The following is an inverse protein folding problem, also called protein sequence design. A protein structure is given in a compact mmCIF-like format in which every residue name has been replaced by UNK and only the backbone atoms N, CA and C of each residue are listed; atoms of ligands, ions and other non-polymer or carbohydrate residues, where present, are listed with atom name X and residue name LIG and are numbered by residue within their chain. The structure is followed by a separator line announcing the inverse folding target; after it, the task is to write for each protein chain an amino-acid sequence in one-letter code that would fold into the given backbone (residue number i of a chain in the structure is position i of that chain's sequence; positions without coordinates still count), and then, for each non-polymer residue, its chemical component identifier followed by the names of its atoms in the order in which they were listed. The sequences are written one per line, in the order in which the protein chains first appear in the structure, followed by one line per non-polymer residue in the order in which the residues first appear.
data_IF_652844223421
#
_entry.id   IF_652844223421
#
_cell.length_a   1.000
_cell.length_b   1.000
_cell.length_c   1.000
_cell.angle_alpha   90.00
_cell.angle_beta   90.00
_cell.angle_gamma   90.00
#
_symmetry.space_group_name_H-M   'P 1'
#
loop_
_entity.id
_entity.type
_entity.pdbx_description
1 polymer ?
#
# COMPACT_ATOMS: atom_id res chain seq x y z
N UNK A 1 13.27 -13.05 -24.48
CA UNK A 1 12.45 -13.37 -23.40
C UNK A 1 12.89 -11.78 -22.15
N UNK A 2 12.34 -10.97 -21.90
CA UNK A 2 12.50 -10.20 -20.48
C UNK A 2 13.28 -10.64 -19.71
N UNK A 3 14.06 -10.35 -19.20
CA UNK A 3 15.07 -10.17 -17.91
C UNK A 3 14.50 -9.80 -16.74
N UNK A 4 14.47 -10.28 -15.27
CA UNK A 4 13.33 -9.94 -14.31
C UNK A 4 13.96 -8.40 -13.98
N UNK A 5 14.76 -7.63 -14.35
CA UNK A 5 15.12 -6.46 -13.99
C UNK A 5 14.67 -5.39 -14.78
N UNK A 6 14.08 -5.90 -16.43
CA UNK A 6 13.38 -5.56 -17.46
C UNK A 6 11.89 -5.50 -16.61
N UNK A 7 11.80 -6.66 -16.45
CA UNK A 7 10.48 -6.70 -16.14
C UNK A 7 9.72 -6.16 -14.46
N UNK A 8 10.42 -6.13 -13.20
CA UNK A 8 10.39 -4.74 -12.15
C UNK A 8 10.27 -3.61 -12.85
N UNK A 9 11.26 -3.27 -13.71
CA UNK A 9 11.41 -1.50 -14.33
C UNK A 9 9.60 -1.62 -15.15
N UNK A 10 9.51 -2.58 -15.89
CA UNK A 10 8.25 -2.28 -16.55
C UNK A 10 6.42 -1.96 -15.35
N UNK A 11 6.78 -2.90 -14.06
CA UNK A 11 5.86 -3.07 -13.19
C UNK A 11 6.21 -1.80 -12.54
N UNK A 12 7.38 -1.18 -12.55
CA UNK A 12 7.37 0.28 -11.25
C UNK A 12 6.89 1.04 -12.55
N UNK A 13 7.28 1.72 -13.60
CA UNK A 13 6.64 2.68 -14.53
C UNK A 13 4.99 2.69 -14.28
N UNK A 14 4.71 1.20 -14.50
CA UNK A 14 2.87 1.37 -14.66
C UNK A 14 2.51 1.83 -12.95
N UNK A 15 3.06 1.03 -11.85
CA UNK A 15 2.69 1.76 -10.65
C UNK A 15 3.41 3.51 -10.30
N UNK A 16 4.31 3.91 -11.37
CA UNK A 16 4.33 5.14 -11.40
C UNK A 16 3.46 6.16 -12.00
N UNK A 17 2.67 5.68 -12.91
CA UNK A 17 1.67 6.02 -13.74
C UNK A 17 0.53 6.38 -12.83
N UNK A 18 0.18 5.10 -12.02
CA UNK A 18 -1.11 5.40 -10.87
C UNK A 18 -1.18 5.84 -10.13
N UNK A 19 0.07 6.06 -9.21
CA UNK A 19 0.44 7.40 -8.44
C UNK A 19 0.00 8.33 -9.02
N UNK A 20 0.61 8.54 -9.99
CA UNK A 20 0.02 10.32 -10.70
C UNK A 20 -1.37 10.39 -11.03
N UNK A 21 -2.35 9.30 -11.32
CA UNK A 21 -3.52 9.65 -12.07
C UNK A 21 -4.58 10.15 -10.81
N UNK A 22 -5.80 9.60 -11.69
CA UNK A 22 -7.00 9.90 -10.58
C UNK A 22 -7.47 8.72 -10.18
N UNK A 23 -8.43 7.96 -9.46
CA UNK A 23 -8.63 7.18 -8.64
C UNK A 23 -9.46 6.90 -9.56
N UNK A 24 -10.81 7.40 -10.32
CA UNK A 24 -11.56 7.03 -11.55
C UNK A 24 -10.81 6.10 -12.21
N UNK A 25 -9.87 6.66 -12.90
CA UNK A 25 -8.59 6.40 -14.14
C UNK A 25 -8.06 5.13 -13.54
N UNK A 26 -8.10 4.82 -12.17
CA UNK A 26 -7.26 3.81 -11.76
C UNK A 26 -8.17 2.56 -11.88
N UNK A 27 -9.06 2.70 -11.45
CA UNK A 27 -10.51 1.64 -10.85
C UNK A 27 -11.18 1.10 -12.41
N UNK A 28 -10.56 2.40 -13.24
CA UNK A 28 -10.91 1.90 -14.89
C UNK A 28 -10.60 0.32 -15.49
N UNK A 29 -9.95 -0.16 -14.81
CA UNK A 29 -8.58 -1.36 -15.43
C UNK A 29 -8.47 -2.42 -14.33
N UNK A 30 -8.14 -3.45 -14.27
CA UNK A 30 -7.82 -4.71 -13.41
C UNK A 30 -6.47 -4.66 -12.75
N UNK A 31 -5.69 -3.65 -12.74
CA UNK A 31 -4.18 -3.33 -11.98
C UNK A 31 -4.22 -1.47 -11.85
N UNK A 32 -5.04 -0.54 -12.81
CA UNK A 32 -4.15 0.53 -12.80
C UNK A 32 -3.16 0.55 -14.09
N UNK A 33 -3.25 1.71 -14.72
CA UNK A 33 -2.60 1.99 -16.23
C UNK A 33 -2.52 1.16 -17.34
N UNK A 34 -4.12 0.30 -17.72
CA UNK A 34 -4.12 -0.31 -18.65
C UNK A 34 -5.46 0.40 -19.40
N UNK A 35 -5.28 0.70 -21.25
CA UNK A 35 -6.54 1.08 -21.96
C UNK A 35 -7.88 -0.15 -21.67
N UNK A 36 -8.75 0.89 -21.68
CA UNK A 36 -9.92 0.61 -21.40
C UNK A 36 -10.57 -0.90 -21.77
N UNK A 37 -10.49 -1.86 -21.14
CA UNK A 37 -11.01 -3.40 -21.46
C UNK A 37 -12.61 -2.68 -21.28
N UNK A 38 -13.48 -3.33 -22.15
CA UNK A 38 -14.98 -3.77 -21.84
C UNK A 38 -15.24 -4.68 -21.21
N UNK A 39 -14.56 -5.68 -20.41
CA UNK A 39 -14.86 -6.10 -19.36
C UNK A 39 -13.95 -5.61 -17.88
N UNK A 40 -14.85 -4.92 -17.21
CA UNK A 40 -15.15 -4.91 -15.97
C UNK A 40 -15.13 -5.63 -14.64
N UNK A 41 -14.49 -6.50 -14.33
CA UNK A 41 -13.45 -7.24 -13.56
C UNK A 41 -13.28 -7.23 -12.44
N UNK A 42 -13.23 -6.08 -11.40
CA UNK A 42 -12.76 -5.78 -10.12
C UNK A 42 -14.00 -6.43 -9.02
N UNK A 43 -14.12 -7.67 -8.96
CA UNK A 43 -15.09 -8.45 -8.18
C UNK A 43 -14.91 -8.24 -6.95
N UNK A 44 -13.56 -7.94 -6.46
CA UNK A 44 -13.32 -7.64 -4.55
C UNK A 44 -12.68 -6.51 -4.93
N UNK A 45 -13.42 -5.36 -4.60
CA UNK A 45 -12.84 -4.27 -4.25
C UNK A 45 -13.88 -4.13 -3.18
N UNK A 46 -12.96 -4.31 -1.73
CA UNK A 46 -14.02 -4.32 -0.23
C UNK A 46 -13.13 -2.72 -0.15
N UNK A 47 -14.81 -2.37 0.26
CA UNK A 47 -15.06 -0.70 0.83
C UNK A 47 -14.50 -0.22 2.01
N UNK A 48 -13.53 0.47 2.17
CA UNK A 48 -12.63 0.70 3.45
C UNK A 48 -13.11 1.42 3.93
N UNK A 49 -14.69 2.55 3.53
CA UNK A 49 -15.60 3.77 4.34
C UNK A 49 -15.78 3.54 5.57
N UNK A 50 -15.81 1.78 6.22
CA UNK A 50 -16.35 1.91 7.67
C UNK A 50 -14.93 1.29 8.20
N UNK A 51 -13.91 1.72 7.74
CA UNK A 51 -12.29 1.23 8.42
C UNK A 51 -12.38 2.43 9.29
N UNK A 52 -12.13 1.86 10.45
CA UNK A 52 -10.24 3.19 11.04
C UNK A 52 -9.57 3.45 10.45
N UNK A 53 -9.23 4.45 10.53
CA UNK A 53 -7.77 4.77 10.07
C UNK A 53 -7.65 4.76 8.36
N UNK A 54 -9.12 4.26 7.71
CA UNK A 54 -9.08 4.90 6.15
C UNK A 54 -8.64 6.25 6.09
N UNK A 55 -7.91 6.43 5.08
CA UNK A 55 -7.50 7.75 4.43
C UNK A 55 -7.69 7.84 2.47
N UNK A 56 -9.05 8.37 2.09
CA UNK A 56 -9.34 8.58 1.15
C UNK A 56 -8.30 8.80 0.00
N UNK A 57 -7.28 9.77 0.73
CA UNK A 57 -6.25 10.24 -0.10
C UNK A 57 -4.97 9.40 -0.38
N UNK A 58 -5.38 8.07 0.37
CA UNK A 58 -4.09 6.54 0.11
C UNK A 58 -4.99 5.59 -0.63
N UNK A 59 -6.06 5.60 -0.96
CA UNK A 59 -7.24 4.90 -1.54
C UNK A 59 -6.93 5.03 -2.78
N UNK A 60 -6.02 4.39 -4.00
CA UNK A 60 -5.31 3.88 -5.30
C UNK A 60 -6.75 3.23 -5.73
N UNK A 61 -7.49 2.66 -5.23
CA UNK A 61 -8.81 1.25 -6.07
C UNK A 61 -8.18 0.43 -6.36
N UNK A 62 -6.93 0.06 -5.91
CA UNK A 62 -6.14 -0.86 -6.17
C UNK A 62 -6.27 -2.37 -5.72
N UNK A 63 -6.44 -1.96 -4.21
CA UNK A 63 -6.26 -2.89 -2.86
C UNK A 63 -7.58 -3.93 -3.33
N UNK A 64 -7.12 -5.57 -3.17
CA UNK A 64 -8.63 -6.64 -3.42
C UNK A 64 -8.70 -7.45 -2.54
N UNK A 65 -8.51 -6.76 -0.63
CA UNK A 65 -9.30 -7.18 0.24
C UNK A 65 -8.90 -6.12 1.42
N UNK A 66 -8.87 -6.50 2.84
CA UNK A 66 -9.13 -5.84 3.79
C UNK A 66 -8.13 -6.91 4.85
N UNK A 67 -6.65 -7.38 4.67
CA UNK A 67 -5.88 -7.92 5.21
C UNK A 67 -5.56 -7.78 6.79
N UNK A 68 -5.40 -6.41 7.02
CA UNK A 68 -5.90 -5.74 8.42
C UNK A 68 -6.64 -6.52 9.38
N UNK A 69 -8.21 -6.57 9.01
CA UNK A 69 -8.91 -6.80 10.35
C UNK A 69 -8.76 -8.32 9.99
N UNK A 70 -7.79 -9.12 9.67
CA UNK A 70 -7.86 -10.37 9.94
C UNK A 70 -6.18 -10.81 10.67
N UNK A 71 -5.58 -10.13 10.41
CA UNK A 71 -4.40 -10.04 10.96
C UNK A 71 -3.62 -9.57 12.33
N UNK A 72 -4.92 -9.38 13.07
CA UNK A 72 -4.91 -9.58 14.93
C UNK A 72 -3.84 -8.70 14.69
N UNK A 73 -3.74 -7.30 14.69
CA UNK A 73 -2.85 -6.57 14.91
C UNK A 73 -3.40 -6.13 16.59
N UNK A 74 -2.29 -5.81 17.43
CA UNK A 74 -2.44 -5.44 18.74
C UNK A 74 -2.00 -4.23 19.40
N UNK A 75 -2.53 -3.40 19.99
CA UNK A 75 -2.00 -1.98 20.78
C UNK A 75 -0.67 -1.92 21.07
N UNK A 76 0.69 -1.74 20.82
CA UNK A 76 2.07 -1.68 20.17
C UNK A 76 2.84 -2.33 19.68
N UNK A 77 1.94 -3.29 18.42
CA UNK A 77 2.50 -4.13 17.59
C UNK A 77 3.55 -3.18 16.66
N UNK A 78 4.87 -3.53 16.16
CA UNK A 78 5.51 -3.24 15.10
C UNK A 78 4.63 -3.84 13.80
N UNK A 79 3.99 -3.37 13.05
CA UNK A 79 3.51 -3.75 11.34
C UNK A 79 4.05 -3.70 10.25
N UNK A 80 4.44 -4.44 9.28
CA UNK A 80 5.06 -4.51 7.77
C UNK A 80 3.99 -4.18 6.89
N UNK A 81 4.00 -3.70 6.36
CA UNK A 81 3.04 -3.81 4.84
C UNK A 81 4.07 -3.71 3.30
N UNK A 82 3.93 -4.65 2.61
CA UNK A 82 4.68 -5.15 2.21
C UNK A 82 3.70 -4.51 0.37
N UNK A 83 4.62 -3.36 -0.34
CA UNK A 83 3.51 -2.70 -1.17
C UNK A 83 2.71 -2.08 -0.90
N UNK A 84 2.92 -1.26 0.23
CA UNK A 84 2.29 -0.01 0.59
C UNK A 84 1.65 1.24 0.08
N UNK A 85 1.90 0.89 -1.27
CA UNK A 85 1.44 2.10 -2.27
C UNK A 85 1.13 3.18 -1.24
N UNK A 86 0.07 4.38 -1.61
CA UNK A 86 0.43 5.49 -0.89
C UNK A 86 -0.40 5.20 0.21
N UNK A 87 -0.39 4.38 1.47
CA UNK A 87 -0.43 3.90 2.53
C UNK A 87 -1.62 3.57 3.25
N UNK A 88 -2.85 3.40 2.16
CA UNK A 88 -4.00 2.83 3.14
C UNK A 88 -4.07 1.96 3.97
N UNK A 89 -3.12 0.92 3.98
CA UNK A 89 -3.42 -0.33 4.69
C UNK A 89 -2.51 -0.12 5.90
N UNK A 90 -1.54 0.45 6.02
CA UNK A 90 -0.75 1.11 6.72
C UNK A 90 -1.45 2.53 7.84
N UNK A 91 -2.62 2.95 7.11
CA UNK A 91 -3.10 3.59 8.32
C UNK A 91 -4.09 3.45 9.05
N UNK A 92 -4.44 1.99 8.42
CA UNK A 92 -5.81 1.44 8.89
C UNK A 92 -4.80 0.41 10.21
N UNK A 93 -3.43 -0.41 9.93
CA UNK A 93 -2.80 -0.64 10.75
C UNK A 93 -2.57 0.30 11.85
N UNK A 94 -1.66 1.43 11.20
CA UNK A 94 -1.59 2.15 12.66
C UNK A 94 -2.93 2.92 13.74
N UNK A 95 -3.66 2.19 13.19
CA UNK A 95 -5.06 2.76 13.80
C UNK A 95 -5.62 1.42 14.64
N UNK A 96 -5.06 0.32 14.46
CA UNK A 96 -5.19 -1.08 15.52
C UNK A 96 -4.07 -0.98 15.99
N UNK A 97 -2.81 -0.68 15.85
CA UNK A 97 -1.66 -0.57 16.80
C UNK A 97 -1.30 0.10 17.89
N UNK A 98 -2.24 1.32 17.39
CA UNK A 98 -2.55 2.75 18.25
C UNK A 98 -0.93 3.97 17.88
N UNK A 99 -0.89 4.37 19.36
CA UNK A 99 0.18 5.71 19.22
C UNK A 99 1.40 4.69 20.15
N UNK A 100 1.42 3.96 20.48
CA UNK A 100 2.57 2.97 21.26
C UNK A 100 2.88 2.44 20.02
N UNK A 101 2.42 2.31 18.95
CA UNK A 101 3.15 0.96 18.13
C UNK A 101 3.68 1.47 17.02
N UNK A 102 3.96 0.69 16.04
CA UNK A 102 4.85 1.48 15.20
C UNK A 102 4.63 0.50 13.70
N UNK A 103 4.68 1.57 12.14
CA UNK A 103 4.04 0.88 10.91
C UNK A 103 4.87 1.57 10.08
N UNK A 104 5.28 0.30 9.29
CA UNK A 104 6.45 0.86 7.75
C UNK A 104 5.55 0.02 6.83
N UNK A 105 5.34 1.05 6.01
CA UNK A 105 5.33 1.02 4.53
C UNK A 105 6.42 0.25 3.54
N UNK A 106 6.45 -0.82 3.01
CA UNK A 106 7.83 -0.59 1.89
C UNK A 106 7.26 -0.50 0.53
N UNK A 107 7.23 0.18 -0.42
CA UNK A 107 6.90 0.07 -1.67
C UNK A 107 8.30 -0.10 -2.61
N UNK A 108 8.39 -0.55 -4.12
CA UNK A 108 9.32 -0.33 -4.69
C UNK A 108 9.01 1.24 -5.87
N UNK A 109 8.27 1.75 -5.68
CA UNK A 109 7.59 2.82 -6.53
C UNK A 109 8.25 3.89 -5.99
N UNK A 110 8.71 5.34 -6.39
CA UNK A 110 9.57 6.03 -5.63
C UNK A 110 8.15 7.32 -5.72
N UNK A 111 7.34 7.16 -6.33
CA UNK A 111 6.03 8.12 -6.57
C UNK A 111 5.15 7.41 -5.20
N UNK A 112 5.00 6.11 -5.17
CA UNK A 112 3.92 5.56 -4.30
C UNK A 112 4.61 6.19 -2.42
N UNK A 113 5.37 5.75 -2.63
CA UNK A 113 6.57 5.84 -1.00
C UNK A 113 6.48 7.74 -0.95
N UNK A 114 6.23 8.62 -2.01
CA UNK A 114 6.78 10.24 -1.64
C UNK A 114 4.90 10.48 -1.43
N UNK A 115 3.97 10.13 -2.44
CA UNK A 115 3.03 10.16 -1.87
C UNK A 115 1.88 9.93 -0.34
N UNK A 116 2.88 8.34 0.09
CA UNK A 116 2.53 7.85 1.28
C UNK A 116 2.95 8.95 2.41
N UNK A 117 4.39 9.19 1.97
CA UNK A 117 4.87 10.08 3.17
C UNK A 117 4.19 11.43 3.36
N UNK A 118 3.20 12.22 2.34
CA UNK A 118 2.95 13.27 2.50
C UNK A 118 1.73 12.79 2.90
N UNK A 119 0.62 12.20 2.52
CA UNK A 119 -0.12 11.56 3.37
C UNK A 119 -0.19 11.43 4.80
N UNK A 120 0.95 10.57 5.03
CA UNK A 120 1.68 10.63 6.34
C UNK A 120 1.75 12.05 7.41
N UNK A 121 2.18 12.83 6.60
CA UNK A 121 2.56 14.03 7.14
C UNK A 121 0.90 15.10 7.29
N UNK A 122 0.36 14.56 6.59
CA UNK A 122 -1.37 15.40 6.76
C UNK A 122 -1.66 15.32 7.79
N UNK A 123 -1.85 13.54 8.03
CA UNK A 123 -2.51 13.05 9.15
C UNK A 123 -1.52 13.14 10.51
N UNK A 124 -0.61 13.80 10.09
CA UNK A 124 -0.02 14.23 11.59
C UNK A 124 1.00 12.74 12.23
N UNK A 125 1.34 11.46 12.03
CA UNK A 125 1.48 10.62 12.37
C UNK A 125 3.31 10.73 12.50
N UNK A 126 3.83 10.11 13.16
CA UNK A 126 5.00 10.20 13.73
C UNK A 126 5.17 8.72 14.23
N UNK A 127 4.72 7.87 13.89
CA UNK A 127 4.72 5.98 13.81
C UNK A 127 4.57 5.33 13.09
N UNK A 128 4.28 6.12 11.56
CA UNK A 128 4.64 5.83 10.28
C UNK A 128 5.50 5.88 9.68
N UNK A 129 6.34 4.88 9.02
CA UNK A 129 7.50 5.47 7.76
C UNK A 129 7.20 4.73 7.04
N UNK A 130 7.83 5.47 5.50
CA UNK A 130 7.27 4.31 4.45
C UNK A 130 8.94 4.70 3.91
N UNK A 131 9.41 2.70 3.32
CA UNK A 131 10.87 2.73 2.97
C UNK A 131 10.97 2.56 1.21
N UNK A 132 11.49 3.03 0.51
CA UNK A 132 11.24 2.70 -0.86
C UNK A 132 12.49 1.58 -0.79
N UNK A 133 11.88 0.21 -1.36
CA UNK A 133 12.92 -1.30 -1.50
C UNK A 133 12.29 -2.16 -1.88
N UNK A 134 12.48 -3.24 -2.72
CA UNK A 134 12.09 -4.25 -2.81
C UNK A 134 11.99 -5.24 -1.53
N UNK A 135 10.38 -5.68 -2.01
CA UNK A 135 9.84 -7.01 -1.03
C UNK A 135 10.70 -7.74 -1.19
N UNK A 136 11.74 -8.30 -1.93
CA UNK A 136 12.78 -9.51 -2.13
C UNK A 136 13.84 -8.67 -1.68
N UNK A 137 14.63 -7.82 -1.06
CA UNK A 137 14.85 -7.66 -0.64
C UNK A 137 14.82 -6.15 0.46
N UNK A 138 14.47 -6.50 1.62
CA UNK A 138 13.57 -5.83 2.45
C UNK A 138 14.66 -4.94 3.13
N UNK A 139 14.41 -3.50 3.04
CA UNK A 139 15.01 -2.88 3.46
C UNK A 139 14.97 -1.99 5.37
N UNK A 140 14.87 -3.51 5.82
CA UNK A 140 14.50 -3.74 7.47
C UNK A 140 15.50 -4.56 8.05
N UNK A 141 15.14 -4.53 9.60
CA UNK A 141 16.54 -4.95 10.23
C UNK A 141 15.62 -6.40 10.50
N UNK A 142 16.42 -7.42 11.12
CA UNK A 142 16.02 -8.99 11.25
C UNK A 142 15.07 -8.67 12.57
N UNK A 143 14.28 -9.70 12.78
CA UNK A 143 13.43 -9.56 14.15
C UNK A 143 12.77 -8.34 15.07
N UNK A 144 11.99 -7.54 13.51
CA UNK A 144 11.83 -6.27 14.54
C UNK A 144 9.93 -6.48 13.80
N UNK A 145 9.43 -7.04 13.39
CA UNK A 145 8.03 -7.04 12.94
C UNK A 145 7.24 -8.00 13.78
N UNK A 146 5.85 -7.79 14.43
CA UNK A 146 5.40 -8.47 15.36
C UNK A 146 4.09 -8.94 14.04
N UNK A 147 4.02 -8.66 13.14
CA UNK A 147 3.12 -8.33 12.09
C UNK A 147 2.90 -8.28 10.42
N UNK A 148 3.18 -8.81 9.29
CA UNK A 148 3.21 -8.49 8.42
C UNK A 148 2.12 -8.87 7.54
N UNK A 149 1.58 -7.81 6.63
CA UNK A 149 0.34 -7.71 5.77
C UNK A 149 0.74 -7.41 4.33
N UNK A 150 0.00 -7.97 3.49
CA UNK A 150 0.27 -7.43 1.95
C UNK A 150 -1.08 -7.53 1.45
N UNK A 151 -1.13 -6.85 0.27
CA UNK A 151 -2.46 -6.62 0.05
C UNK A 151 -2.35 -6.72 -2.18
N UNK A 152 -2.45 -7.95 -2.31
CA UNK A 152 -2.15 -8.15 -4.07
C UNK A 152 -0.93 -7.08 -4.20
N UNK A 153 0.08 -8.19 -4.40
CA UNK A 153 1.31 -7.43 -4.48
C UNK A 153 2.10 -8.77 -4.89
#
# INVERSE_FOLDING_TARGET
MKTDAELKALVREKYSEIALQDKATNMSSCCGAGGCSTEVYNIMSDDYSNLNGYTEAADLGLGCGLPTQFAQIKPGDTVIDLGSGAGNDCFVARHETGVSGKVIGIDFTPAMVEKARANAEKLGYNNVEFRQGDIEQMPVSANMADVIVSNCV
#
